data_IF_454303532583
#
_entry.id   IF_454303532583
#
_cell.length_a   1.000
_cell.length_b   1.000
_cell.length_c   1.000
_cell.angle_alpha   90.00
_cell.angle_beta   90.00
_cell.angle_gamma   90.00
#
_symmetry.space_group_name_H-M   'P 1'
#
loop_
_entity.id
_entity.type
_entity.pdbx_description
1 polymer ?
#
# COMPACT_ATOMS: atom_id res chain seq x y z
N UNK A 1 32.42 15.17 -15.39
CA UNK A 1 31.51 13.89 -15.53
C UNK A 1 29.83 14.71 -15.17
N UNK A 2 29.73 14.31 -16.53
CA UNK A 2 27.72 14.67 -16.20
C UNK A 2 27.22 13.50 -15.95
N UNK A 3 26.37 13.67 -14.97
CA UNK A 3 25.50 12.40 -14.80
C UNK A 3 24.55 11.95 -16.05
N UNK A 4 24.55 10.46 -16.17
CA UNK A 4 23.57 10.57 -17.25
C UNK A 4 22.16 10.65 -17.04
N UNK A 5 21.44 11.73 -17.80
CA UNK A 5 20.06 11.71 -17.72
C UNK A 5 19.49 10.77 -17.96
N UNK A 6 19.00 10.19 -16.77
CA UNK A 6 17.97 9.26 -16.59
C UNK A 6 16.66 9.63 -17.76
N UNK A 7 16.05 8.66 -18.55
CA UNK A 7 15.11 8.79 -19.47
C UNK A 7 14.01 8.77 -18.52
N UNK A 8 12.94 10.05 -18.47
CA UNK A 8 11.57 10.09 -17.42
C UNK A 8 10.50 8.85 -18.10
N UNK A 9 10.95 7.73 -17.72
CA UNK A 9 10.29 6.76 -17.98
C UNK A 9 8.48 7.09 -17.28
N UNK A 10 7.57 8.18 -18.08
CA UNK A 10 6.36 8.77 -17.28
C UNK A 10 5.47 7.47 -17.67
N UNK A 11 5.39 6.46 -16.67
CA UNK A 11 4.62 5.44 -16.84
C UNK A 11 4.24 6.00 -15.74
N UNK A 12 3.05 5.73 -15.07
CA UNK A 12 1.96 5.73 -13.93
C UNK A 12 2.24 4.68 -13.32
N UNK A 13 2.45 4.99 -12.09
CA UNK A 13 2.73 3.83 -11.09
C UNK A 13 1.69 3.09 -10.99
N UNK A 14 2.06 1.94 -10.54
CA UNK A 14 0.87 0.43 -10.71
C UNK A 14 0.72 1.62 -8.79
N UNK A 15 -0.49 1.67 -8.61
CA UNK A 15 -1.19 1.40 -7.49
C UNK A 15 -1.64 0.16 -6.47
N UNK A 16 -1.37 -0.75 -5.75
CA UNK A 16 -1.69 -1.25 -5.14
C UNK A 16 -2.04 -1.01 -3.58
N UNK A 17 -3.12 -1.98 -3.36
CA UNK A 17 -3.81 -1.84 -1.77
C UNK A 17 -3.25 -3.43 -0.94
N UNK A 18 -2.88 -3.51 -0.29
CA UNK A 18 -3.45 -4.49 1.02
C UNK A 18 -3.81 -4.40 1.77
N UNK A 19 -4.85 -5.35 2.08
CA UNK A 19 -6.17 -4.92 3.18
C UNK A 19 -6.42 -5.89 3.59
N UNK A 20 -6.75 -6.34 5.04
CA UNK A 20 -7.27 -7.50 5.47
C UNK A 20 -7.48 -7.11 7.20
N UNK A 21 -8.25 -7.38 8.05
CA UNK A 21 -8.33 -7.48 9.39
C UNK A 21 -7.13 -7.45 10.29
N UNK A 22 -6.94 -6.55 11.63
CA UNK A 22 -6.11 -6.50 11.89
C UNK A 22 -5.14 -7.74 12.85
N UNK A 23 -4.19 -8.22 12.39
CA UNK A 23 -3.42 -9.58 13.22
C UNK A 23 -3.28 -10.11 11.36
N UNK A 24 -4.08 -9.70 10.80
CA UNK A 24 -3.84 -11.13 8.77
C UNK A 24 -3.06 -11.07 8.80
N UNK A 25 -1.99 -10.26 8.81
CA UNK A 25 -0.31 -10.76 8.34
C UNK A 25 -0.30 -9.67 7.15
N UNK A 26 -0.74 -8.70 6.96
CA UNK A 26 -1.16 -7.45 6.03
C UNK A 26 0.45 -7.03 5.35
N UNK A 27 0.45 -6.53 6.78
CA UNK A 27 2.73 -6.02 6.57
C UNK A 27 3.69 -6.94 6.54
N UNK A 28 2.90 -8.11 6.97
CA UNK A 28 4.38 -9.16 6.91
C UNK A 28 3.83 -9.42 4.91
N UNK A 29 3.00 -9.70 4.84
CA UNK A 29 3.06 -9.66 3.18
C UNK A 29 3.54 -8.65 2.28
N UNK A 30 3.13 -7.16 2.29
CA UNK A 30 3.98 -6.25 2.21
C UNK A 30 5.50 -6.11 2.09
N UNK A 31 5.82 -6.60 3.00
CA UNK A 31 7.33 -6.99 3.14
C UNK A 31 7.93 -7.71 2.53
N UNK A 32 7.56 -8.94 2.47
CA UNK A 32 7.43 -9.94 1.10
C UNK A 32 7.50 -9.88 0.21
N UNK A 33 6.39 -8.74 -0.42
CA UNK A 33 6.59 -8.28 -1.81
C UNK A 33 7.78 -6.90 -2.19
N UNK A 34 8.45 -6.51 -0.85
CA UNK A 34 9.38 -5.97 -1.09
C UNK A 34 10.40 -6.64 -1.37
N UNK A 35 10.61 -7.45 -0.34
CA UNK A 35 11.82 -8.43 -0.41
C UNK A 35 12.12 -9.34 -1.67
N UNK A 36 10.56 -9.75 -2.50
CA UNK A 36 10.91 -10.32 -4.02
C UNK A 36 10.77 -9.52 -5.01
N UNK A 37 10.47 -8.11 -4.74
CA UNK A 37 10.34 -7.37 -5.75
C UNK A 37 12.07 -6.08 -5.82
N UNK A 38 12.86 -6.90 -6.10
CA UNK A 38 14.58 -6.10 -6.32
C UNK A 38 14.18 -5.68 -7.48
N UNK A 39 14.80 -4.16 -7.53
CA UNK A 39 15.02 -3.27 -8.19
C UNK A 39 13.84 -2.65 -8.40
N UNK A 40 12.63 -2.32 -7.76
CA UNK A 40 11.83 -2.06 -8.37
C UNK A 40 11.81 -0.52 -7.51
N UNK A 41 11.27 0.84 -7.79
CA UNK A 41 11.19 1.36 -6.81
C UNK A 41 9.68 1.17 -6.35
N UNK A 42 10.04 1.77 -5.18
CA UNK A 42 8.65 1.06 -4.00
C UNK A 42 8.39 1.80 -3.20
N UNK A 43 7.09 2.80 -3.16
CA UNK A 43 6.61 3.67 -2.24
C UNK A 43 5.51 3.30 -1.34
N UNK A 44 5.98 2.18 -0.15
CA UNK A 44 5.16 1.70 0.63
C UNK A 44 4.70 2.88 1.42
N UNK A 45 3.22 3.08 1.18
CA UNK A 45 2.20 3.82 2.38
C UNK A 45 1.85 3.13 3.46
N UNK A 46 2.05 3.90 4.56
CA UNK A 46 2.05 3.38 5.94
C UNK A 46 0.50 4.47 6.66
N UNK A 47 -0.60 3.91 6.27
CA UNK A 47 -1.51 4.61 7.21
C UNK A 47 -1.67 4.56 8.13
N UNK A 48 -0.96 3.85 8.88
CA UNK A 48 -0.97 3.09 10.31
C UNK A 48 -0.78 4.33 11.58
N UNK A 49 -1.51 4.50 12.14
CA UNK A 49 -0.90 5.66 13.36
C UNK A 49 0.05 5.52 14.11
N UNK A 50 0.52 3.72 14.48
CA UNK A 50 1.46 3.33 15.01
C UNK A 50 2.75 3.37 13.96
N UNK A 51 2.72 3.21 12.84
CA UNK A 51 3.47 3.06 11.75
C UNK A 51 4.04 2.12 11.92
N UNK A 52 2.97 0.83 11.90
CA UNK A 52 3.41 -0.86 11.71
C UNK A 52 4.36 -1.52 10.85
N UNK A 53 4.26 -0.86 9.48
CA UNK A 53 5.31 -0.97 8.90
C UNK A 53 6.71 -0.47 8.84
N UNK A 54 6.64 0.99 9.19
CA UNK A 54 8.05 1.20 9.54
C UNK A 54 8.35 0.85 10.78
N UNK A 55 8.09 0.58 11.97
CA UNK A 55 8.48 -0.13 12.77
C UNK A 55 9.33 -1.27 12.64
N UNK A 56 8.16 -2.48 12.06
CA UNK A 56 8.64 -3.58 11.59
C UNK A 56 10.13 -3.50 10.57
N UNK A 57 10.50 -2.50 10.18
CA UNK A 57 11.91 -1.95 9.83
C UNK A 57 13.07 -1.09 10.52
N UNK A 58 12.59 -1.24 12.22
CA UNK A 58 13.44 -0.98 13.36
C UNK A 58 13.52 0.47 12.84
N UNK A 59 12.82 1.32 11.88
CA UNK A 59 12.73 2.88 11.56
C UNK A 59 11.72 3.96 12.75
N UNK A 60 12.50 4.82 12.77
CA UNK A 60 11.70 5.62 14.16
C UNK A 60 10.26 6.12 13.38
N UNK A 61 9.55 6.57 13.98
CA UNK A 61 8.65 7.14 13.42
C UNK A 61 8.98 8.48 13.20
N UNK A 62 8.77 9.01 11.64
CA UNK A 62 9.29 10.00 11.15
C UNK A 62 7.89 10.95 11.31
N UNK A 63 8.31 12.26 10.92
CA UNK A 63 7.05 13.28 10.53
C UNK A 63 6.10 12.60 9.28
N UNK A 64 5.16 12.72 9.51
CA UNK A 64 3.53 12.02 9.11
C UNK A 64 3.51 13.18 7.77
N UNK A 65 2.83 12.70 7.07
CA UNK A 65 2.07 13.71 6.13
C UNK A 65 0.81 14.95 6.42
N UNK A 66 0.42 13.86 7.59
CA UNK A 66 -0.47 14.63 8.50
C UNK A 66 -0.15 15.10 9.13
N UNK A 67 1.04 15.60 10.17
CA UNK A 67 1.83 16.31 10.60
C UNK A 67 2.51 17.62 10.21
N UNK A 68 2.83 17.50 8.91
CA UNK A 68 3.43 18.77 8.07
C UNK A 68 1.89 18.99 7.46
N UNK A 69 0.99 18.72 7.01
CA UNK A 69 -0.32 19.51 6.89
C UNK A 69 -0.97 20.22 7.82
N UNK A 70 -0.96 19.57 9.23
CA UNK A 70 -0.88 20.23 10.04
C UNK A 70 -0.54 22.09 10.18
N UNK A 71 1.21 21.76 10.07
CA UNK A 71 2.35 23.00 10.33
C UNK A 71 1.71 23.80 9.41
N UNK A 72 1.35 23.53 8.39
CA UNK A 72 0.74 24.27 7.01
C UNK A 72 -0.70 24.87 7.63
N UNK A 73 -1.74 23.81 7.60
CA UNK A 73 -2.93 24.62 8.65
C UNK A 73 -3.02 26.07 9.58
N UNK A 74 -1.65 25.58 10.16
CA UNK A 74 -1.45 26.61 11.90
C UNK A 74 -0.68 27.82 11.07
N UNK A 75 0.17 27.68 10.09
CA UNK A 75 0.85 28.90 9.32
C UNK A 75 0.09 29.93 8.50
N UNK A 76 -0.91 28.98 7.64
CA UNK A 76 -1.90 29.60 7.03
C UNK A 76 -2.68 30.43 7.86
N UNK A 77 -3.21 30.24 8.99
CA UNK A 77 -4.26 30.58 9.92
C UNK A 77 -3.28 31.78 10.78
N UNK A 78 -1.80 32.04 10.96
CA UNK A 78 -1.38 33.00 11.39
C UNK A 78 -1.11 34.04 10.58
N UNK A 79 -1.10 33.19 9.35
CA UNK A 79 -0.61 34.73 8.30
C UNK A 79 -1.26 34.78 7.79
N UNK A 80 -2.32 34.46 6.90
CA UNK A 80 -2.92 34.63 6.12
C UNK A 80 -2.53 33.57 4.42
N UNK A 81 -1.14 33.68 4.33
CA UNK A 81 -0.64 33.72 3.30
C UNK A 81 -0.68 31.80 2.95
N UNK A 82 -1.23 31.55 1.80
CA UNK A 82 -1.17 30.83 0.70
C UNK A 82 0.16 29.93 1.08
N UNK A 83 0.29 28.64 1.07
CA UNK A 83 1.71 28.01 2.12
C UNK A 83 2.63 27.57 1.12
N UNK A 84 2.42 27.30 -0.37
CA UNK A 84 3.50 26.95 -1.52
C UNK A 84 2.91 27.03 -2.25
N UNK A 85 4.04 27.63 -3.48
CA UNK A 85 4.61 27.50 -4.85
C UNK A 85 4.15 26.23 -4.91
N UNK A 86 3.65 25.75 -6.18
CA UNK A 86 3.59 24.28 -6.80
C UNK A 86 5.28 23.67 -6.07
N UNK A 87 6.44 24.00 -6.65
CA UNK A 87 7.68 23.85 -6.74
C UNK A 87 8.12 23.66 -5.13
N UNK A 88 7.56 24.17 -4.12
CA UNK A 88 7.92 24.05 -2.50
C UNK A 88 6.85 22.81 -1.82
N UNK A 89 5.68 22.80 -2.85
CA UNK A 89 5.00 21.59 -2.52
C UNK A 89 6.10 20.21 -3.24
N UNK A 90 6.46 20.66 -4.39
CA UNK A 90 7.31 19.13 -4.57
C UNK A 90 8.20 18.65 -3.98
N UNK A 91 9.10 19.69 -3.30
CA UNK A 91 10.14 19.60 -2.39
C UNK A 91 9.70 19.30 -1.00
N UNK A 92 8.62 19.70 -0.65
CA UNK A 92 7.97 18.84 0.67
C UNK A 92 7.76 17.51 0.82
N UNK A 93 6.96 17.17 -0.54
CA UNK A 93 6.75 16.00 -0.49
C UNK A 93 7.66 15.33 -0.69
N UNK A 94 8.64 15.15 -1.46
CA UNK A 94 10.31 14.89 -1.84
C UNK A 94 10.72 14.65 -0.89
N UNK A 95 10.65 15.27 0.62
CA UNK A 95 11.50 14.82 1.54
C UNK A 95 10.45 14.00 2.46
N UNK A 96 9.39 13.49 2.62
CA UNK A 96 9.14 12.95 3.27
C UNK A 96 8.96 11.85 3.23
N UNK A 97 9.26 11.00 2.26
CA UNK A 97 9.84 9.01 2.34
C UNK A 97 10.59 9.09 2.83
N UNK A 98 10.85 8.02 3.38
CA UNK A 98 11.96 7.59 4.13
C UNK A 98 12.13 6.27 3.76
N UNK A 99 13.87 6.27 3.42
CA UNK A 99 14.51 5.23 2.60
C UNK A 99 14.42 4.04 3.82
N UNK A 100 14.12 2.66 3.27
CA UNK A 100 14.32 1.39 4.30
C UNK A 100 15.49 1.05 4.38
N UNK A 101 16.29 1.15 5.62
CA UNK A 101 17.65 1.01 5.77
C UNK A 101 18.32 -0.23 4.77
N UNK A 102 17.98 -1.30 5.03
CA UNK A 102 17.70 -2.65 4.37
C UNK A 102 17.46 -2.70 3.32
N UNK A 103 16.72 -1.39 2.00
CA UNK A 103 16.44 -1.81 1.28
C UNK A 103 16.38 -0.57 0.32
N UNK A 104 17.26 0.14 -0.38
CA UNK A 104 17.77 1.34 -1.11
C UNK A 104 16.84 1.13 -1.95
N UNK A 105 15.72 0.73 -2.69
CA UNK A 105 14.73 0.65 -3.83
C UNK A 105 13.59 1.18 -3.00
N UNK A 106 13.34 1.31 -1.93
CA UNK A 106 11.77 1.20 -1.05
C UNK A 106 11.76 2.38 0.14
N UNK A 107 11.27 3.07 -0.30
CA UNK A 107 10.78 4.14 0.78
C UNK A 107 9.71 3.99 1.77
N UNK A 108 9.43 4.17 2.56
CA UNK A 108 8.06 4.76 3.32
C UNK A 108 7.61 6.12 3.67
N UNK A 109 6.41 5.95 3.26
CA UNK A 109 5.80 7.63 3.62
C UNK A 109 4.33 6.70 4.88
N UNK A 110 4.76 7.84 5.89
CA UNK A 110 3.98 7.44 7.17
C UNK A 110 2.75 8.98 6.87
N UNK A 111 1.69 8.39 6.77
CA UNK A 111 0.60 9.59 6.48
C UNK A 111 -0.32 9.78 8.07
N UNK A 112 0.06 9.50 8.74
CA UNK A 112 -0.49 9.70 10.39
C UNK A 112 -2.08 9.73 10.25
N UNK A 113 -2.65 10.91 10.75
CA UNK A 113 -4.00 10.98 11.46
C UNK A 113 -4.46 12.50 10.56
N UNK A 114 -4.79 12.53 9.81
CA UNK A 114 -5.45 13.49 9.27
C UNK A 114 -6.41 14.35 10.12
N UNK A 115 -6.44 15.30 10.25
CA UNK A 115 -7.44 16.06 10.83
C UNK A 115 -8.85 16.56 9.72
N UNK A 116 -10.05 16.12 10.56
CA UNK A 116 -11.38 15.89 9.53
C UNK A 116 -12.09 17.13 10.35
N UNK A 117 -12.43 17.97 9.64
CA UNK A 117 -12.19 18.23 8.08
C UNK A 117 -11.14 19.08 7.92
N UNK A 118 -10.48 18.64 6.41
CA UNK A 118 -9.49 19.42 5.66
C UNK A 118 -9.69 20.77 4.88
N UNK A 119 -9.16 21.52 5.25
CA UNK A 119 -9.57 22.48 4.50
C UNK A 119 -9.32 22.81 3.06
N UNK A 120 -9.64 23.64 2.31
CA UNK A 120 -9.80 23.58 0.59
C UNK A 120 -8.44 23.63 0.32
N UNK A 121 -7.26 24.13 0.70
CA UNK A 121 -6.19 24.64 0.55
C UNK A 121 -4.96 23.79 0.67
N UNK A 122 -5.51 22.88 1.97
CA UNK A 122 -4.55 21.57 2.35
C UNK A 122 -5.20 20.21 1.33
N UNK A 123 -6.56 20.00 0.91
CA UNK A 123 -6.95 19.63 0.10
C UNK A 123 -6.10 19.63 -1.59
N UNK A 124 -6.19 20.70 -2.16
CA UNK A 124 -5.07 21.14 -3.30
C UNK A 124 -3.81 20.70 -3.13
N UNK A 125 -3.37 21.43 -1.82
CA UNK A 125 -2.00 21.19 -1.29
C UNK A 125 -1.97 19.13 -1.70
N UNK A 126 -2.59 18.44 -1.20
CA UNK A 126 -2.73 16.84 -1.16
C UNK A 126 -2.83 16.54 -2.39
N UNK A 127 -3.50 17.24 -3.07
CA UNK A 127 -4.04 16.54 -4.75
C UNK A 127 -3.30 16.71 -5.64
N UNK A 128 -2.52 17.97 -5.87
CA UNK A 128 -1.24 18.44 -6.07
C UNK A 128 0.45 16.95 -5.80
N UNK A 129 0.30 17.29 -4.59
CA UNK A 129 1.30 17.06 -4.00
C UNK A 129 1.72 14.72 -4.07
N UNK A 130 0.72 14.95 -3.72
CA UNK A 130 0.40 13.28 -3.87
C UNK A 130 0.98 12.38 -5.09
N UNK A 131 0.03 13.03 -6.30
CA UNK A 131 0.50 12.17 -7.47
C UNK A 131 1.61 12.55 -8.46
N UNK A 132 2.35 13.43 -8.17
CA UNK A 132 3.69 13.95 -8.13
C UNK A 132 4.78 12.90 -7.45
N UNK A 133 4.52 12.94 -6.32
CA UNK A 133 5.37 11.93 -4.97
C UNK A 133 5.48 10.48 -6.08
N UNK A 134 4.12 9.90 -6.03
CA UNK A 134 4.01 8.45 -6.93
C UNK A 134 4.47 8.83 -8.05
N UNK A 135 4.36 9.33 -9.11
CA UNK A 135 5.09 9.38 -10.33
C UNK A 135 6.75 8.95 -10.32
N UNK A 136 7.32 9.02 -9.27
CA UNK A 136 8.79 8.97 -8.76
C UNK A 136 8.94 7.57 -8.80
N UNK A 137 7.98 6.80 -8.20
CA UNK A 137 8.22 5.39 -8.10
C UNK A 137 7.46 4.70 -9.09
N UNK A 138 7.73 2.81 -9.55
CA UNK A 138 7.20 2.33 -10.50
C UNK A 138 5.96 1.43 -9.45
N UNK A 139 6.27 1.15 -8.18
CA UNK A 139 5.07 0.95 -7.43
C UNK A 139 4.61 1.68 -6.34
N UNK A 140 3.76 1.85 -5.99
CA UNK A 140 3.14 2.33 -4.81
C UNK A 140 2.20 1.55 -4.23
N UNK A 141 2.43 0.44 -2.54
CA UNK A 141 2.02 0.19 -1.81
C UNK A 141 1.49 0.57 -0.74
N UNK A 142 0.06 0.26 -0.37
CA UNK A 142 -0.98 0.83 0.35
C UNK A 142 -1.22 -0.56 1.66
N UNK A 143 -0.43 -0.08 2.82
CA UNK A 143 -0.65 -1.30 3.69
C UNK A 143 -1.69 -1.09 4.39
N UNK A 144 -2.76 -1.39 3.49
CA UNK A 144 -4.02 -0.36 4.31
C UNK A 144 -5.10 -0.98 6.02
N UNK A 145 -6.09 -0.37 6.21
CA UNK A 145 -6.81 -1.17 6.97
C UNK A 145 -8.25 -1.48 5.68
N UNK A 146 -8.65 -2.42 6.37
CA UNK A 146 -10.32 -3.14 6.08
C UNK A 146 -11.06 -1.80 5.11
N UNK A 147 -11.06 -2.14 3.70
CA UNK A 147 -12.05 -1.12 2.80
C UNK A 147 -10.96 -0.07 1.70
N UNK A 148 -11.77 0.99 1.74
CA UNK A 148 -10.82 2.09 1.30
C UNK A 148 -10.09 2.64 1.53
N UNK A 149 -8.43 3.54 1.21
CA UNK A 149 -7.79 4.10 2.03
C UNK A 149 -8.96 5.62 2.44
N UNK A 150 -9.27 5.88 3.50
CA UNK A 150 -10.02 7.10 3.59
C UNK A 150 -9.40 7.61 4.53
N UNK A 151 -8.60 8.34 4.34
CA UNK A 151 -8.81 9.93 4.20
C UNK A 151 -8.85 10.22 2.65
N UNK A 152 -7.52 9.63 2.38
CA UNK A 152 -6.23 10.31 1.18
C UNK A 152 -7.37 10.06 -0.09
N UNK A 153 -7.71 8.94 -0.23
CA UNK A 153 -8.16 9.03 -1.40
C UNK A 153 -9.66 9.76 -1.46
N UNK A 154 -10.26 9.99 -0.67
CA UNK A 154 -11.92 10.40 -0.31
C UNK A 154 -11.97 11.88 -1.08
N UNK A 155 -10.56 12.68 -1.20
CA UNK A 155 -10.39 13.99 -1.04
C UNK A 155 -9.76 14.21 -2.46
N UNK A 156 -9.48 12.72 -3.35
CA UNK A 156 -9.19 12.83 -4.51
C UNK A 156 -9.65 12.57 -5.42
N UNK A 157 -10.42 13.49 -6.54
CA UNK A 157 -11.97 12.86 -7.39
C UNK A 157 -10.75 12.01 -8.94
N UNK A 158 -9.70 12.13 -8.47
CA UNK A 158 -8.79 11.50 -9.87
C UNK A 158 -8.47 9.86 -9.61
N UNK A 159 -9.03 9.29 -10.53
CA UNK A 159 -8.93 7.78 -11.15
C UNK A 159 -7.41 7.24 -11.41
N UNK A 160 -6.68 8.01 -11.35
CA UNK A 160 -5.07 8.25 -11.64
C UNK A 160 -4.60 7.40 -10.38
N UNK A 161 -5.33 8.27 -9.27
CA UNK A 161 -5.04 7.52 -8.09
C UNK A 161 -5.34 6.57 -7.34
N UNK A 162 -6.95 5.78 -7.69
CA UNK A 162 -6.85 4.91 -7.05
C UNK A 162 -6.28 3.56 -7.56
N UNK A 163 -6.79 2.93 -6.25
CA UNK A 163 -5.51 1.51 -6.12
C UNK A 163 -6.27 0.66 -7.53
N UNK A 164 -5.10 0.58 -8.91
CA UNK A 164 -5.66 -0.20 -9.74
C UNK A 164 -5.66 -1.81 -9.28
N UNK A 165 -4.87 -2.56 -8.13
CA UNK A 165 -5.36 -3.75 -7.51
C UNK A 165 -5.52 -4.38 -6.41
N UNK A 166 -6.29 -4.66 -6.02
CA UNK A 166 -6.03 -4.89 -3.90
C UNK A 166 -6.01 -6.28 -4.19
N UNK A 167 -5.14 -6.52 -2.56
CA UNK A 167 -5.28 -7.72 -1.94
C UNK A 167 -5.56 -7.75 -0.92
N UNK A 168 -6.56 -8.91 -0.62
CA UNK A 168 -7.50 -8.70 0.46
C UNK A 168 -6.29 -10.20 1.01
N UNK A 169 -5.87 -10.03 2.28
CA UNK A 169 -5.30 -10.91 3.20
C UNK A 169 -6.72 -11.62 4.38
N UNK A 170 -6.94 -12.61 4.17
CA UNK A 170 -8.19 -13.47 4.91
C UNK A 170 -7.54 -14.19 5.73
N UNK A 171 -7.87 -15.04 7.06
CA UNK A 171 -7.32 -15.97 8.12
C UNK A 171 -8.42 -16.78 8.16
N UNK A 172 -8.30 -18.02 8.65
CA UNK A 172 -8.82 -18.96 9.04
C UNK A 172 -10.22 -18.77 9.75
N UNK A 173 -9.48 -17.87 10.81
CA UNK A 173 -10.60 -17.85 12.16
C UNK A 173 -11.83 -16.71 12.09
N UNK A 174 -11.59 -15.72 10.24
CA UNK A 174 -12.31 -15.67 9.87
C UNK A 174 -14.01 -15.95 9.87
N UNK A 175 -15.05 -15.51 10.59
CA UNK A 175 -16.33 -15.76 10.58
C UNK A 175 -17.16 -16.03 8.90
N UNK A 176 -17.37 -16.46 8.22
CA UNK A 176 -18.23 -16.50 7.04
C UNK A 176 -19.18 -15.15 6.88
N UNK A 177 -19.76 -14.65 7.97
CA UNK A 177 -20.55 -13.75 8.08
C UNK A 177 -19.73 -12.32 8.02
N UNK A 178 -18.49 -12.51 8.37
CA UNK A 178 -17.20 -11.20 8.66
C UNK A 178 -16.67 -10.94 7.10
N UNK A 179 -16.45 -12.61 6.48
CA UNK A 179 -16.01 -12.15 5.28
C UNK A 179 -17.30 -11.72 4.09
N UNK A 180 -18.07 -12.24 4.21
CA UNK A 180 -19.26 -11.41 3.27
C UNK A 180 -19.50 -10.19 3.06
N UNK A 181 -19.41 -9.92 4.35
CA UNK A 181 -19.63 -7.88 4.90
C UNK A 181 -18.10 -7.19 4.65
N UNK A 182 -17.27 -7.69 4.76
CA UNK A 182 -15.82 -7.29 4.00
C UNK A 182 -15.64 -7.13 2.78
N UNK A 183 -15.81 -8.23 1.80
CA UNK A 183 -16.13 -8.43 0.74
C UNK A 183 -17.21 -7.57 0.26
N UNK A 184 -18.23 -7.41 0.25
CA UNK A 184 -19.47 -6.12 0.30
C UNK A 184 -18.71 -4.29 0.04
N UNK A 185 -18.43 -4.34 1.19
CA UNK A 185 -17.75 -3.23 1.83
C UNK A 185 -16.29 -2.89 0.44
N UNK A 186 -15.34 -4.08 0.36
CA UNK A 186 -14.92 -3.60 -0.50
C UNK A 186 -15.04 -3.45 -1.29
N UNK A 187 -16.26 -4.09 -2.24
CA UNK A 187 -17.17 -4.15 -3.80
C UNK A 187 -17.45 -2.58 -3.87
N UNK A 188 -18.24 -1.75 -2.92
CA UNK A 188 -18.41 -0.74 -2.94
C UNK A 188 -17.22 0.28 -3.02
N UNK A 189 -16.43 0.45 -2.70
CA UNK A 189 -15.09 1.58 -2.99
C UNK A 189 -13.89 0.91 -3.42
N UNK A 190 -13.56 -0.18 -3.71
CA UNK A 190 -12.49 -0.59 -5.01
C UNK A 190 -13.47 -0.97 -6.18
N UNK A 191 -12.66 -0.24 -7.07
CA UNK A 191 -12.97 -0.73 -8.56
C UNK A 191 -12.42 -1.23 -9.04
N UNK A 192 -11.33 -1.97 -8.19
CA UNK A 192 -10.21 -3.06 -9.06
C UNK A 192 -10.27 -4.80 -8.74
N UNK A 193 -9.75 -5.71 -9.58
CA UNK A 193 -9.66 -6.74 -9.59
C UNK A 193 -9.11 -7.04 -7.43
N UNK A 194 -10.35 -7.62 -6.70
CA UNK A 194 -9.93 -8.38 -5.84
C UNK A 194 -9.04 -9.76 -5.53
N UNK A 195 -7.81 -9.80 -5.10
CA UNK A 195 -7.19 -10.82 -4.96
C UNK A 195 -6.98 -11.29 -3.42
N UNK A 196 -7.05 -12.74 -3.65
CA UNK A 196 -7.08 -13.50 -1.93
C UNK A 196 -5.97 -13.50 -2.07
N UNK A 197 -5.49 -13.54 -0.66
CA UNK A 197 -4.00 -14.53 -0.31
C UNK A 197 -4.66 -15.06 1.31
N UNK A 198 -5.00 -16.32 1.49
CA UNK A 198 -5.21 -17.06 2.58
C UNK A 198 -4.19 -17.31 3.32
N UNK A 199 -3.40 -15.96 4.24
CA UNK A 199 -2.67 -16.14 5.58
C UNK A 199 -3.31 -17.02 6.43
N UNK A 200 -1.94 -17.56 7.47
CA UNK A 200 -2.22 -18.02 8.21
C UNK A 200 -2.93 -19.19 8.38
N UNK A 201 -2.72 -20.06 6.65
CA UNK A 201 -3.36 -21.63 6.37
C UNK A 201 -2.13 -22.69 5.85
N UNK A 202 -2.47 -23.72 6.23
CA UNK A 202 -1.86 -25.06 5.64
C UNK A 202 -2.21 -24.96 4.39
N UNK A 203 -1.17 -25.62 3.62
CA UNK A 203 -1.24 -25.90 2.08
C UNK A 203 -2.51 -26.62 1.93
N UNK A 204 -3.35 -27.63 2.45
CA UNK A 204 -4.35 -28.43 2.63
C UNK A 204 -5.16 -27.67 3.26
N UNK A 205 -5.55 -26.80 3.88
CA UNK A 205 -6.92 -25.86 4.36
C UNK A 205 -7.96 -25.85 2.96
N UNK A 206 -8.81 -25.67 3.47
CA UNK A 206 -9.94 -25.44 2.53
C UNK A 206 -9.74 -24.26 2.06
N UNK A 207 -10.10 -23.15 0.76
CA UNK A 207 -10.70 -22.29 0.42
C UNK A 207 -11.89 -22.08 1.41
N UNK A 208 -11.99 -20.44 2.31
CA UNK A 208 -13.40 -19.96 2.71
C UNK A 208 -14.47 -19.73 1.83
N UNK A 209 -15.34 -20.78 1.78
CA UNK A 209 -16.54 -21.48 1.47
C UNK A 209 -17.42 -19.72 1.20
N UNK A 210 -17.59 -19.02 1.94
CA UNK A 210 -18.12 -17.83 1.94
C UNK A 210 -17.65 -16.88 0.96
N UNK A 211 -16.28 -17.13 -0.01
CA UNK A 211 -16.21 -16.40 -1.02
C UNK A 211 -15.52 -17.32 -2.02
N UNK A 212 -16.10 -18.65 -2.29
CA UNK A 212 -16.58 -19.54 -2.95
C UNK A 212 -16.94 -18.45 -4.26
N UNK A 213 -18.55 -18.54 -4.25
CA UNK A 213 -19.67 -17.82 -4.77
C UNK A 213 -19.30 -16.46 -5.49
N UNK A 214 -18.88 -14.90 -5.19
CA UNK A 214 -17.86 -14.05 -5.69
C UNK A 214 -16.40 -15.03 -6.71
N UNK A 215 -16.31 -15.52 -5.95
CA UNK A 215 -15.12 -16.32 -6.93
C UNK A 215 -15.14 -16.78 -8.30
N UNK A 216 -16.63 -17.57 -8.42
CA UNK A 216 -16.93 -18.44 -9.28
C UNK A 216 -17.78 -17.19 -10.41
N UNK A 217 -18.17 -16.20 -9.74
CA UNK A 217 -19.07 -15.14 -10.23
C UNK A 217 -17.62 -14.05 -10.91
N UNK A 218 -16.31 -14.29 -11.07
CA UNK A 218 -15.06 -13.10 -11.56
C UNK A 218 -14.62 -12.28 -10.78
N UNK A 219 -15.35 -12.20 -9.59
CA UNK A 219 -15.56 -10.83 -8.49
C UNK A 219 -14.30 -10.97 -7.43
N UNK A 220 -13.78 -11.98 -7.68
CA UNK A 220 -11.75 -11.78 -7.20
C UNK A 220 -11.59 -13.31 -7.49
N UNK A 221 -10.32 -13.23 -7.18
CA UNK A 221 -9.37 -14.53 -7.52
C UNK A 221 -8.27 -14.87 -6.26
N UNK A 222 -8.38 -16.30 -6.01
CA UNK A 222 -7.51 -16.41 -4.80
C UNK A 222 -5.90 -16.57 -5.62
N UNK A 223 -5.00 -16.16 -4.92
CA UNK A 223 -3.60 -16.30 -5.70
C UNK A 223 -2.72 -16.96 -4.82
N UNK A 224 -3.03 -17.19 -3.33
CA UNK A 224 -2.04 -18.35 -2.42
C UNK A 224 -2.36 -17.91 -1.26
N UNK A 225 -1.55 -19.54 -0.71
CA UNK A 225 -1.98 -19.10 0.95
C UNK A 225 -0.58 -19.42 1.35
N UNK A 226 -0.35 -18.58 2.28
CA UNK A 226 0.76 -18.34 3.31
C UNK A 226 0.28 -19.02 5.03
N UNK A 227 1.28 -20.00 4.84
CA UNK A 227 0.80 -20.59 6.27
C UNK A 227 2.48 -19.85 7.62
N UNK A 228 1.09 -19.86 8.98
CA UNK A 228 1.79 -19.80 9.71
C UNK A 228 3.74 -19.20 10.28
N UNK A 229 3.72 -17.91 10.56
CA UNK A 229 5.88 -18.38 10.65
C UNK A 229 5.51 -18.74 12.17
N UNK A 230 5.75 -19.62 12.45
CA UNK A 230 6.35 -19.83 13.59
C UNK A 230 7.55 -20.94 13.90
N UNK A 231 8.52 -20.88 14.65
CA UNK A 231 9.69 -21.30 14.36
C UNK A 231 9.99 -23.13 13.87
N UNK A 232 8.91 -23.71 14.00
CA UNK A 232 8.89 -25.28 13.46
C UNK A 232 8.46 -25.48 12.16
N UNK A 233 7.92 -24.35 11.36
CA UNK A 233 6.96 -24.97 10.35
C UNK A 233 6.82 -24.54 8.64
N UNK A 234 7.47 -23.17 8.84
CA UNK A 234 8.28 -22.51 7.71
C UNK A 234 9.41 -21.59 7.56
N UNK A 235 10.74 -21.90 6.88
CA UNK A 235 11.57 -20.97 7.48
C UNK A 235 11.41 -19.95 6.28
N UNK A 236 11.90 -18.29 6.50
CA UNK A 236 11.86 -17.37 5.98
C UNK A 236 11.67 -17.40 4.44
N UNK A 237 12.72 -18.11 3.70
CA UNK A 237 13.25 -18.58 2.19
C UNK A 237 11.96 -19.21 1.51
N UNK A 238 11.00 -20.52 2.68
CA UNK A 238 10.43 -21.18 1.79
C UNK A 238 8.94 -20.00 1.63
N UNK A 239 8.93 -18.89 3.00
CA UNK A 239 7.98 -18.11 2.90
C UNK A 239 7.54 -17.23 1.35
N UNK A 240 9.12 -16.34 1.38
CA UNK A 240 9.62 -15.70 0.40
C UNK A 240 9.36 -16.53 -0.78
N UNK A 241 9.62 -17.55 -1.25
CA UNK A 241 9.33 -18.46 -2.15
C UNK A 241 7.52 -18.83 -2.42
N UNK A 242 6.78 -18.94 -1.41
CA UNK A 242 5.50 -18.84 -1.71
C UNK A 242 4.64 -17.30 -1.62
N UNK A 243 5.71 -16.33 -1.33
CA UNK A 243 4.84 -15.22 -1.61
C UNK A 243 4.89 -14.75 -2.93
N UNK A 244 6.13 -15.25 -3.80
CA UNK A 244 6.65 -15.18 -4.94
C UNK A 244 5.67 -15.84 -5.58
N UNK A 245 5.05 -16.60 -5.80
CA UNK A 245 3.97 -17.43 -6.42
C UNK A 245 2.98 -16.67 -6.23
N UNK A 246 2.37 -16.04 -5.32
CA UNK A 246 1.32 -15.68 -4.94
C UNK A 246 1.82 -13.84 -5.35
N UNK A 247 2.07 -13.71 -6.16
CA UNK A 247 2.99 -12.43 -7.19
C UNK A 247 2.89 -12.45 -8.46
N UNK A 248 3.16 -13.64 -8.71
CA UNK A 248 2.95 -13.82 -10.45
C UNK A 248 1.86 -14.63 -10.74
N UNK A 249 0.62 -14.17 -9.38
CA UNK A 249 -0.76 -14.81 -10.13
C UNK A 249 -1.38 -13.10 -9.78
N UNK A 250 -0.65 -12.33 -9.60
CA UNK A 250 -1.20 -10.83 -8.87
C UNK A 250 -1.40 -10.00 -10.34
N UNK A 251 -1.82 -10.47 -11.75
CA UNK A 251 -1.72 -9.83 -12.92
C UNK A 251 -0.91 -8.25 -13.03
N UNK A 252 0.17 -8.30 -12.21
CA UNK A 252 1.49 -7.17 -12.46
C UNK A 252 1.83 -7.11 -13.68
N UNK A 253 2.06 -5.87 -14.00
CA UNK A 253 2.57 -5.21 -15.38
C UNK A 253 3.75 -6.37 -15.46
N UNK A 254 4.02 -6.96 -16.88
CA UNK A 254 5.21 -7.55 -16.85
C UNK A 254 6.94 -7.24 -16.71
N UNK A 255 6.73 -5.90 -16.50
CA UNK A 255 8.37 -4.90 -16.23
C UNK A 255 8.75 -5.37 -14.99
N UNK A 256 7.28 -5.14 -13.98
CA UNK A 256 7.35 -5.73 -12.87
C UNK A 256 7.94 -7.13 -12.44
N UNK A 257 6.91 -7.91 -13.09
CA UNK A 257 6.76 -9.81 -13.26
C UNK A 257 8.29 -10.44 -13.59
N UNK A 258 8.88 -9.29 -14.33
CA UNK A 258 10.19 -9.97 -14.46
C UNK A 258 11.32 -9.67 -13.63
N UNK A 259 11.16 -9.20 -12.90
CA UNK A 259 11.87 -8.50 -11.55
C UNK A 259 11.57 -9.14 -9.80
N UNK A 260 10.25 -10.58 -10.32
CA UNK A 260 10.15 -11.11 -9.15
C UNK A 260 11.04 -11.99 -8.94
N UNK A 261 11.73 -12.04 -7.66
CA UNK A 261 12.67 -13.07 -7.40
C UNK A 261 12.56 -13.88 -5.89
N UNK A 262 12.54 -15.18 -5.71
CA UNK A 262 12.03 -15.94 -4.34
C UNK A 262 13.51 -15.47 -2.95
#
# INVERSE_FOLDING_TARGET
>A
MAKPKSREKTTSPLLLHITGTSGSGKSTFARLLFETLIHTSILAVDPSREGFLALSYGMPTSTTLADMLNRFAERLEKTGVPILSGESVDWVFNDLPVAIGSRADTDVLSLGVFPKPLSLDVQQTVRYGLPRLFSHYELVVWDGPMGAPEPVFSFMDDETLMPQRAVWIVTPDESPAVLAQQFEAMRRTLRSTIYVVYSKAEASAPWPEALMEPMRAGQLRFIGKLPPVDKDHVGLSALNQLACECLYKLDLPFELQDRLQP
#
